data_IF_805610873265
#
_entry.id   IF_805610873265
#
_cell.length_a   1.000
_cell.length_b   1.000
_cell.length_c   1.000
_cell.angle_alpha   90.00
_cell.angle_beta   90.00
_cell.angle_gamma   90.00
#
_symmetry.space_group_name_H-M   'P 1'
#
loop_
_entity.id
_entity.type
_entity.pdbx_description
1 polymer ?
#
# COMPACT_ATOMS: atom_id res chain seq x y z
N UNK A 1 -21.12 9.18 9.49
CA UNK A 1 -21.60 9.22 7.73
C UNK A 1 -20.52 10.22 7.30
N UNK A 2 -20.69 11.58 7.94
CA UNK A 2 -19.89 12.28 7.85
C UNK A 2 -17.91 12.35 7.77
N UNK A 3 -17.78 11.46 8.87
CA UNK A 3 -16.33 11.51 9.26
C UNK A 3 -15.69 10.22 8.29
N UNK A 4 -16.33 9.17 7.61
CA UNK A 4 -15.98 8.18 7.37
C UNK A 4 -15.75 8.57 5.51
N UNK A 5 -16.79 9.69 4.95
CA UNK A 5 -16.87 10.56 3.82
C UNK A 5 -15.16 11.12 4.14
N UNK A 6 -14.89 11.86 4.97
CA UNK A 6 -13.80 12.63 5.13
C UNK A 6 -12.76 11.74 4.79
N UNK A 7 -12.41 10.38 5.72
CA UNK A 7 -11.21 9.73 5.58
C UNK A 7 -10.78 9.22 3.85
N UNK A 8 -11.89 8.71 3.74
CA UNK A 8 -12.16 8.47 2.13
C UNK A 8 -11.93 9.07 1.41
N UNK A 9 -12.07 10.60 1.05
CA UNK A 9 -11.70 11.44 0.91
C UNK A 9 -10.10 11.84 0.40
N UNK A 10 -9.82 12.08 2.04
CA UNK A 10 -8.68 12.68 1.85
C UNK A 10 -7.66 11.57 1.46
N UNK A 11 -7.84 10.21 1.94
CA UNK A 11 -7.04 9.19 1.17
C UNK A 11 -7.23 8.78 -0.54
N UNK A 12 -8.13 9.18 -1.01
CA UNK A 12 -7.86 9.33 -2.09
C UNK A 12 -7.30 10.35 -2.97
N UNK A 13 -6.93 11.49 -2.64
CA UNK A 13 -6.81 12.80 -2.51
C UNK A 13 -4.38 12.16 -2.50
N UNK A 14 -4.44 11.94 -1.48
CA UNK A 14 -3.36 11.29 -0.98
C UNK A 14 -2.73 10.19 -1.77
N UNK A 15 -3.36 9.10 -1.97
CA UNK A 15 -2.84 7.91 -2.95
C UNK A 15 -2.38 8.88 -4.41
N UNK A 16 -3.35 9.67 -4.43
CA UNK A 16 -2.84 10.12 -6.08
C UNK A 16 -1.94 11.13 -5.96
N UNK A 17 -1.82 12.07 -4.84
CA UNK A 17 -0.71 12.50 -4.41
C UNK A 17 1.05 11.69 -4.65
N UNK A 18 0.79 10.76 -4.17
CA UNK A 18 2.00 9.67 -4.17
C UNK A 18 1.98 9.13 -5.19
N UNK A 19 1.40 9.04 -6.02
CA UNK A 19 1.83 8.53 -7.47
C UNK A 19 2.54 9.62 -8.31
N UNK A 20 1.81 10.73 -8.48
CA UNK A 20 2.19 12.02 -8.65
C UNK A 20 3.58 12.24 -8.54
N UNK A 21 3.92 12.45 -7.35
CA UNK A 21 5.27 13.02 -6.60
C UNK A 21 6.01 11.74 -6.68
N UNK A 22 6.01 10.41 -7.00
CA UNK A 22 6.82 9.33 -7.20
C UNK A 22 7.63 8.78 -6.02
N UNK A 23 8.44 10.00 -5.43
CA UNK A 23 9.61 9.89 -4.81
C UNK A 23 8.83 10.97 -3.47
N UNK A 24 9.05 10.65 -2.04
CA UNK A 24 9.16 11.09 -1.17
C UNK A 24 10.30 10.96 -0.10
N UNK A 25 10.80 12.00 0.54
CA UNK A 25 11.86 11.78 1.70
C UNK A 25 11.33 11.66 2.94
N UNK A 26 11.94 11.01 3.67
CA UNK A 26 11.51 10.74 5.20
C UNK A 26 12.40 11.52 5.51
N UNK A 27 12.10 12.26 7.37
CA UNK A 27 12.72 13.13 7.91
C UNK A 27 14.32 12.63 8.14
N UNK A 28 14.44 11.39 7.76
CA UNK A 28 15.83 10.66 8.00
C UNK A 28 16.75 11.10 6.99
N UNK A 29 16.01 11.68 5.79
CA UNK A 29 16.77 11.90 4.52
C UNK A 29 16.57 10.41 3.41
N UNK A 30 15.97 9.59 4.01
CA UNK A 30 15.97 8.77 3.21
C UNK A 30 14.33 8.43 2.28
N UNK A 31 15.07 7.82 1.42
CA UNK A 31 13.70 7.55 -0.08
C UNK A 31 12.30 6.65 0.13
N UNK A 32 11.83 7.00 -0.05
CA UNK A 32 10.16 6.34 -0.42
C UNK A 32 9.63 6.15 -1.87
N UNK A 33 10.32 5.47 -2.44
CA UNK A 33 9.56 5.64 -3.89
C UNK A 33 8.73 5.03 -4.36
N UNK A 34 7.82 5.51 -5.37
CA UNK A 34 6.41 4.56 -5.46
C UNK A 34 6.78 3.53 -7.01
N UNK A 35 8.11 3.66 -7.24
CA UNK A 35 8.83 2.77 -8.21
C UNK A 35 8.60 1.25 -7.65
N UNK A 36 8.86 0.83 -6.67
CA UNK A 36 9.17 -0.34 -5.84
C UNK A 36 7.74 -1.31 -6.12
N UNK A 37 6.42 -0.41 -6.00
CA UNK A 37 5.31 -1.05 -6.24
C UNK A 37 5.06 -1.18 -7.66
N UNK A 38 5.51 -0.53 -8.56
CA UNK A 38 5.32 -0.64 -9.95
C UNK A 38 6.49 -1.79 -10.26
N UNK A 39 7.68 -1.96 -9.84
CA UNK A 39 8.49 -2.96 -10.12
C UNK A 39 7.59 -4.49 -9.15
N UNK A 40 6.84 -4.42 -8.47
CA UNK A 40 6.57 -5.34 -8.12
C UNK A 40 5.02 -6.13 -8.36
N UNK A 41 4.44 -4.82 -9.34
CA UNK A 41 3.55 -5.40 -10.22
C UNK A 41 4.02 -6.22 -11.29
N UNK A 42 4.65 -5.21 -11.66
CA UNK A 42 5.60 -5.74 -13.59
C UNK A 42 6.22 -7.25 -13.29
N UNK A 43 6.88 -7.12 -11.94
CA UNK A 43 7.47 -8.93 -11.53
C UNK A 43 6.45 -9.68 -11.49
N UNK A 44 5.32 -9.73 -11.12
CA UNK A 44 4.03 -10.12 -10.91
C UNK A 44 3.54 -10.93 -12.34
N UNK A 45 3.18 -9.82 -13.14
CA UNK A 45 2.91 -10.11 -14.51
C UNK A 45 3.78 -10.89 -15.38
N UNK A 46 4.89 -10.63 -14.92
CA UNK A 46 6.15 -11.28 -15.92
C UNK A 46 6.24 -12.31 -15.50
N UNK A 47 5.61 -13.26 -14.12
CA UNK A 47 6.07 -14.72 -13.99
C UNK A 47 4.49 -14.85 -13.58
N UNK A 48 3.66 -14.45 -14.22
CA UNK A 48 2.03 -15.01 -14.07
C UNK A 48 1.89 -15.66 -12.54
N UNK A 49 2.70 -14.95 -11.72
CA UNK A 49 2.37 -15.14 -9.87
C UNK A 49 2.11 -14.40 -8.87
N UNK A 50 1.05 -14.50 -7.77
CA UNK A 50 0.98 -13.58 -6.98
C UNK A 50 1.53 -13.90 -6.10
N UNK A 51 2.28 -12.63 -5.40
CA UNK A 51 3.60 -12.53 -3.92
C UNK A 51 2.31 -12.29 -2.91
N UNK A 52 1.29 -13.25 -2.38
CA UNK A 52 0.39 -13.12 -1.65
C UNK A 52 -0.59 -11.78 -1.82
N UNK A 53 -0.35 -10.74 -2.43
CA UNK A 53 -0.65 -9.74 -2.17
C UNK A 53 -2.18 -9.39 -3.44
N UNK A 54 -2.99 -7.99 -3.42
CA UNK A 54 -4.18 -7.95 -4.42
C UNK A 54 -3.84 -7.01 -5.34
N UNK A 55 -2.73 -6.66 -5.42
CA UNK A 55 -1.89 -5.60 -6.45
C UNK A 55 -1.93 -6.43 -7.58
N UNK A 56 -2.88 -5.48 -8.91
CA UNK A 56 -3.31 -5.42 -10.22
C UNK A 56 -3.28 -4.22 -10.67
N UNK A 57 -2.81 -4.09 -11.96
CA UNK A 57 -2.82 -2.76 -12.93
C UNK A 57 -3.55 -1.57 -12.92
N UNK A 58 -4.89 -2.11 -12.44
CA UNK A 58 -5.95 -1.13 -11.90
C UNK A 58 -5.22 -0.40 -10.55
N UNK A 59 -4.86 -0.97 -9.45
CA UNK A 59 -4.40 -0.10 -8.56
C UNK A 59 -3.42 1.04 -8.73
N UNK A 60 -2.40 0.77 -9.80
CA UNK A 60 -1.86 1.94 -9.92
C UNK A 60 -2.33 2.76 -11.10
N UNK A 61 -3.23 2.55 -11.88
CA UNK A 61 -4.15 3.28 -12.74
C UNK A 61 -4.88 3.94 -11.96
N UNK A 62 -5.01 4.79 -11.10
CA UNK A 62 -5.38 5.83 -10.55
C UNK A 62 -6.04 7.09 -11.47
N UNK A 63 -5.55 7.69 -12.54
CA UNK A 63 -6.03 8.64 -13.49
C UNK A 63 -7.28 8.21 -13.76
N UNK A 64 -7.15 6.62 -14.69
CA UNK A 64 -8.01 6.45 -15.14
C UNK A 64 -9.94 6.07 -14.14
N UNK A 65 -9.32 5.90 -13.26
CA UNK A 65 -10.41 4.80 -12.40
C UNK A 65 -10.59 5.65 -11.15
N UNK A 66 -11.75 6.47 -11.35
CA UNK A 66 -12.24 7.41 -9.92
C UNK A 66 -11.95 6.80 -8.52
N UNK A 67 -10.55 7.16 -8.08
CA UNK A 67 -9.89 6.44 -6.86
C UNK A 67 -11.10 5.40 -5.85
N UNK A 68 -10.93 4.36 -5.81
CA UNK A 68 -11.86 3.64 -5.01
C UNK A 68 -11.25 3.59 -3.87
N UNK A 69 -11.17 3.99 -2.93
CA UNK A 69 -10.45 3.49 -1.40
C UNK A 69 -10.13 2.46 -0.89
N UNK A 70 -10.76 1.16 -1.25
CA UNK A 70 -10.43 -0.40 -1.57
C UNK A 70 -9.63 -0.60 -2.01
N UNK A 71 -9.24 -0.16 -3.41
CA UNK A 71 -7.83 -0.24 -4.06
C UNK A 71 -6.35 0.28 -3.58
N UNK A 72 -7.18 1.77 -3.01
CA UNK A 72 -5.74 2.46 -2.70
C UNK A 72 -5.55 1.51 -1.47
N UNK A 73 -6.13 0.50 -0.21
CA UNK A 73 -6.15 -0.09 0.31
C UNK A 73 -5.49 -1.47 0.56
N UNK A 74 -5.63 -2.04 -0.70
CA UNK A 74 -4.74 -2.70 -1.42
C UNK A 74 -3.10 -2.64 -1.72
N UNK A 75 -3.23 -1.48 -2.16
CA UNK A 75 -1.89 -0.89 -2.69
C UNK A 75 -1.11 -0.87 -1.76
N UNK A 76 -1.91 0.17 -0.44
CA UNK A 76 -0.99 0.43 0.26
C UNK A 76 -0.44 -0.48 1.40
N UNK A 77 -1.24 -1.63 1.27
CA UNK A 77 -1.42 -2.75 2.22
C UNK A 77 -0.02 -3.59 2.74
N UNK A 78 0.19 -4.05 4.26
CA UNK A 78 0.88 -4.75 4.90
C UNK A 78 1.89 -5.81 3.95
N UNK A 79 0.59 -6.30 2.92
CA UNK A 79 1.29 -7.78 2.11
C UNK A 79 2.00 -6.99 1.01
N UNK A 80 1.67 -5.98 0.76
CA UNK A 80 2.46 -5.69 -0.72
C UNK A 80 4.09 -5.05 -0.11
N UNK A 81 4.23 -4.09 1.02
CA UNK A 81 4.99 -4.50 1.87
C UNK A 81 6.02 -5.54 1.95
N UNK A 82 5.19 -6.91 2.30
CA UNK A 82 6.09 -8.10 2.90
C UNK A 82 6.50 -8.86 1.69
N UNK A 83 5.60 -8.53 0.00
CA UNK A 83 5.91 -8.83 -0.91
C UNK A 83 7.33 -8.45 -1.47
N UNK A 84 7.28 -6.78 -1.49
CA UNK A 84 8.83 -5.70 -1.56
C UNK A 84 9.93 -6.48 -0.56
N UNK A 85 9.56 -6.61 0.47
CA UNK A 85 10.51 -7.42 1.59
C UNK A 85 11.05 -8.56 0.84
N UNK A 86 10.06 -9.52 0.75
CA UNK A 86 10.73 -11.16 -0.35
C UNK A 86 11.91 -10.48 -1.15
N UNK A 87 11.01 -9.95 -2.19
CA UNK A 87 11.71 -9.51 -3.26
C UNK A 87 13.27 -9.16 -3.27
N UNK A 88 13.80 -8.66 -1.86
CA UNK A 88 14.78 -7.80 -1.88
C UNK A 88 15.59 -8.94 -0.82
N UNK A 89 14.76 -9.49 0.09
CA UNK A 89 16.00 -10.32 1.37
C UNK A 89 15.84 -11.78 0.76
N UNK A 90 14.97 -12.20 0.36
CA UNK A 90 14.87 -13.75 -0.12
C UNK A 90 15.30 -13.73 -1.77
N UNK A 91 14.94 -13.35 -2.53
CA UNK A 91 15.35 -13.72 -4.39
C UNK A 91 16.42 -12.48 -4.79
N UNK A 92 16.67 -11.29 -3.79
CA UNK A 92 18.17 -10.57 -3.70
C UNK A 92 17.89 -10.02 -4.92
N UNK A 93 16.84 -9.51 -5.55
CA UNK A 93 15.97 -8.58 -6.85
C UNK A 93 16.60 -7.34 -6.51
N UNK A 94 17.86 -6.98 -7.57
CA UNK A 94 18.69 -5.93 -7.80
C UNK A 94 17.47 -4.24 -7.82
N UNK A 95 16.08 -4.48 -8.50
CA UNK A 95 15.39 -3.21 -8.67
C UNK A 95 14.39 -3.07 -7.37
N UNK A 96 14.83 -4.00 -6.08
CA UNK A 96 14.40 -3.79 -4.84
C UNK A 96 15.15 -3.08 -3.92
N UNK A 97 16.42 -2.84 -4.51
CA UNK A 97 17.64 -2.56 -3.52
C UNK A 97 17.34 -1.58 -2.89
N UNK A 98 17.39 -0.75 -1.39
CA UNK A 98 17.26 0.40 -1.36
C UNK A 98 15.86 0.68 -0.54
N UNK A 99 14.85 -0.37 -0.65
CA UNK A 99 12.94 -0.29 -0.38
C UNK A 99 13.01 -0.40 0.73
N UNK A 100 13.58 -0.37 1.97
CA UNK A 100 13.47 -0.71 3.55
C UNK A 100 12.22 0.53 3.80
N UNK A 101 12.16 1.99 3.36
CA UNK A 101 11.98 3.07 3.92
C UNK A 101 10.21 2.72 3.08
N UNK A 102 10.71 2.51 2.24
CA UNK A 102 9.26 2.00 1.25
C UNK A 102 8.08 0.80 2.28
N UNK A 103 9.12 -0.24 2.21
CA UNK A 103 8.15 -1.01 3.17
C UNK A 103 7.83 -0.81 4.33
N UNK A 104 8.53 0.29 5.39
CA UNK A 104 8.16 0.70 6.37
C UNK A 104 7.26 1.71 6.21
N UNK A 105 7.56 2.50 5.17
CA UNK A 105 5.81 3.34 5.07
C UNK A 105 4.73 2.97 4.48
N UNK A 106 4.90 1.63 3.91
CA UNK A 106 3.29 1.19 3.36
C UNK A 106 2.78 0.39 4.97
N UNK A 107 3.90 -0.36 5.75
CA UNK A 107 2.78 -0.69 6.94
C UNK A 107 2.44 0.05 7.49
N UNK A 108 3.41 1.55 7.76
CA UNK A 108 2.67 2.47 8.67
C UNK A 108 1.60 3.35 7.84
N UNK A 109 1.24 3.05 6.87
CA UNK A 109 -0.10 3.77 6.39
C UNK A 109 -1.24 2.51 6.40
N UNK A 110 -0.90 1.55 6.21
CA UNK A 110 -1.40 0.43 6.72
C UNK A 110 -2.66 0.23 7.78
N UNK A 111 -1.30 0.31 9.15
CA UNK A 111 -1.85 0.65 10.75
C UNK A 111 -2.83 2.31 10.53
N UNK A 112 -2.40 3.01 9.84
CA UNK A 112 -3.18 4.38 10.09
C UNK A 112 -4.89 4.21 9.13
N UNK A 113 -4.33 3.61 8.73
CA UNK A 113 -5.82 3.44 7.47
C UNK A 113 -6.87 2.56 8.57
N UNK A 114 -6.10 1.50 8.58
CA UNK A 114 -7.21 0.44 10.00
C UNK A 114 -7.26 1.23 10.92
N UNK A 115 -6.67 2.21 12.10
CA UNK A 115 -7.23 2.93 13.10
C UNK A 115 -8.08 4.22 12.38
N UNK A 116 -8.23 4.56 11.60
CA UNK A 116 -8.87 5.51 10.54
C UNK A 116 -10.58 5.09 10.61
N UNK A 117 -10.29 3.44 10.16
CA UNK A 117 -11.47 2.55 9.75
C UNK A 117 -12.31 2.06 11.03
N UNK A 118 -11.36 1.95 11.78
CA UNK A 118 -11.94 1.29 13.39
C UNK A 118 -13.03 2.05 14.18
N UNK A 119 -13.09 3.29 14.08
CA UNK A 119 -14.86 3.73 14.36
C UNK A 119 -15.74 3.77 13.38
N UNK A 120 -15.46 2.79 13.10
CA UNK A 120 -16.98 1.93 12.86
C UNK A 120 -16.89 0.71 13.83
N UNK A 121 -15.98 0.53 15.22
CA UNK A 121 -16.37 -0.78 16.08
C UNK A 121 -17.29 -0.50 17.15
N UNK A 122 -18.45 -0.68 16.21
CA UNK A 122 -19.90 -0.89 16.85
C UNK A 122 -19.66 -2.55 17.82
N UNK A 123 -19.99 -2.16 19.10
CA UNK A 123 -19.85 -3.26 19.86
C UNK A 123 -20.43 -4.56 19.33
N UNK A 124 -20.16 -4.92 19.21
CA UNK A 124 -20.73 -7.37 19.10
C UNK A 124 -20.18 -7.89 17.70
N UNK A 125 -19.11 -8.55 18.45
CA UNK A 125 -19.19 -10.21 18.62
C UNK A 125 -17.39 -10.51 19.11
N UNK A 126 -17.87 -11.27 20.21
CA UNK A 126 -17.15 -11.98 20.82
C UNK A 126 -15.77 -12.65 19.85
N UNK A 127 -14.91 -12.36 20.64
CA UNK A 127 -13.43 -13.23 20.25
C UNK A 127 -13.84 -14.27 20.46
N UNK A 128 -13.29 -15.30 18.85
CA UNK A 128 -13.82 -16.65 19.29
C UNK A 128 -12.55 -17.30 19.56
N UNK A 129 -12.51 -18.26 21.09
CA UNK A 129 -11.58 -18.81 21.76
C UNK A 129 -10.70 -19.46 21.04
N UNK A 130 -9.55 -19.63 20.99
CA UNK A 130 -8.41 -20.88 21.09
C UNK A 130 -8.82 -22.17 21.34
#
# INVERSE_FOLDING_TARGET
>A
MQLQNLVQSVMKRFLKLLEEVTILKCSSGKLIKWQYIVELHQLQVKHTLYLGNKLKEKHLDCTRNKMNVRLAAQTLSTSVADAIEYCRQDLHLPQFAGSEETRTFLRWFDRMFDLCNSSNFVWGKGQKAL
#
